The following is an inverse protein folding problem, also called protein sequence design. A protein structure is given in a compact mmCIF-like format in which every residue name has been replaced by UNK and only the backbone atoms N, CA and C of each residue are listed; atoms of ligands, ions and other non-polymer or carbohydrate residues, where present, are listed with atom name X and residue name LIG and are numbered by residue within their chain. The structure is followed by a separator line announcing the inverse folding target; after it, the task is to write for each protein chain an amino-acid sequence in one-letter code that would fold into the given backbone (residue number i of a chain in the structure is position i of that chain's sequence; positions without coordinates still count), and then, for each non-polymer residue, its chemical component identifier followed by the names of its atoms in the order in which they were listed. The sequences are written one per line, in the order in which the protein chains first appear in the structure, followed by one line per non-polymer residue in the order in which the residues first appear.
data_IF_152592766935
#
_entry.id   IF_152592766935
#
_cell.length_a   1.000
_cell.length_b   1.000
_cell.length_c   1.000
_cell.angle_alpha   90.00
_cell.angle_beta   90.00
_cell.angle_gamma   90.00
#
_symmetry.space_group_name_H-M   'P 1'
#
loop_
_entity.id
_entity.type
_entity.pdbx_description
1 polymer ?
#
# COMPACT_ATOMS: atom_id res chain seq x y z
N UNK A 1 -23.52 -4.68 -26.69
CA UNK A 1 -22.93 -5.20 -26.64
C UNK A 1 -21.88 -5.08 -25.87
N UNK A 2 -21.57 -5.76 -24.56
CA UNK A 2 -20.22 -5.76 -24.22
C UNK A 2 -18.99 -6.19 -24.63
N UNK A 3 -18.19 -5.92 -25.20
CA UNK A 3 -16.63 -6.25 -25.71
C UNK A 3 -16.06 -7.54 -24.35
N UNK A 4 -16.16 -8.33 -24.48
CA UNK A 4 -16.07 -9.42 -23.18
C UNK A 4 -14.58 -9.63 -23.86
N UNK A 5 -13.88 -9.65 -24.76
CA UNK A 5 -12.96 -9.64 -24.63
C UNK A 5 -11.70 -9.01 -24.27
N UNK A 6 -11.73 -7.81 -24.65
CA UNK A 6 -10.60 -6.51 -24.27
C UNK A 6 -10.95 -6.41 -22.76
N UNK A 7 -12.03 -6.59 -22.09
CA UNK A 7 -11.64 -6.78 -20.55
C UNK A 7 -10.97 -8.19 -20.12
N UNK A 8 -10.85 -9.43 -20.29
CA UNK A 8 -9.64 -10.61 -20.01
C UNK A 8 -8.73 -10.20 -20.52
N UNK A 9 -8.27 -9.26 -21.67
CA UNK A 9 -6.51 -8.99 -22.07
C UNK A 9 -6.25 -8.16 -21.15
N UNK A 10 -7.12 -7.29 -20.48
CA UNK A 10 -6.71 -6.09 -19.83
C UNK A 10 -6.25 -6.32 -18.47
N UNK A 11 -7.18 -7.32 -17.76
CA UNK A 11 -7.13 -8.33 -16.61
C UNK A 11 -5.81 -9.02 -16.62
N UNK A 12 -5.57 -9.53 -17.60
CA UNK A 12 -4.39 -10.44 -17.83
C UNK A 12 -3.18 -9.52 -17.49
N UNK A 13 -3.02 -8.42 -18.40
CA UNK A 13 -2.09 -7.43 -18.02
C UNK A 13 -1.65 -7.35 -16.51
N UNK A 14 -2.95 -6.92 -16.11
CA UNK A 14 -2.17 -6.62 -14.78
C UNK A 14 -2.01 -7.40 -13.76
N UNK A 15 -3.03 -8.94 -14.11
CA UNK A 15 -2.29 -9.71 -12.99
C UNK A 15 -0.57 -10.07 -13.46
N UNK A 16 -0.05 -9.88 -14.77
CA UNK A 16 0.95 -10.14 -14.22
C UNK A 16 1.92 -9.18 -13.94
N UNK A 17 1.33 -7.99 -13.85
CA UNK A 17 2.25 -6.54 -13.38
C UNK A 17 1.77 -6.48 -11.83
N UNK A 18 0.73 -6.98 -11.20
CA UNK A 18 0.67 -8.01 -9.57
C UNK A 18 2.16 -8.68 -9.43
N UNK A 19 1.73 -9.82 -10.25
CA UNK A 19 2.68 -10.65 -10.21
C UNK A 19 4.32 -10.50 -9.94
N UNK A 20 4.42 -9.38 -10.76
CA UNK A 20 5.94 -8.79 -11.02
C UNK A 20 6.31 -9.18 -12.01
N UNK A 21 5.74 -9.90 -13.07
CA UNK A 21 6.37 -10.59 -14.45
C UNK A 21 6.54 -9.42 -14.92
N UNK A 22 6.07 -8.49 -15.01
CA UNK A 22 6.07 -6.68 -15.87
C UNK A 22 6.34 -5.67 -14.93
N UNK A 23 7.35 -4.80 -15.40
CA UNK A 23 7.25 -3.57 -14.79
C UNK A 23 5.92 -2.58 -14.70
N UNK A 24 6.09 -1.72 -14.27
CA UNK A 24 5.01 -0.35 -14.36
C UNK A 24 4.81 0.28 -15.45
N UNK A 25 6.06 0.05 -16.45
CA UNK A 25 6.59 1.15 -17.71
C UNK A 25 6.00 0.17 -18.87
N UNK A 26 5.97 -1.06 -18.81
CA UNK A 26 5.90 -2.66 -19.52
C UNK A 26 4.47 -2.43 -19.25
N UNK A 27 3.44 -2.61 -18.34
CA UNK A 27 2.28 -2.39 -18.38
C UNK A 27 1.91 -1.30 -18.93
N UNK A 28 2.05 -0.10 -19.04
CA UNK A 28 1.71 0.77 -19.48
C UNK A 28 2.00 0.15 -21.10
N UNK A 29 3.54 0.31 -21.90
CA UNK A 29 3.28 0.11 -23.29
C UNK A 29 2.54 -0.88 -23.60
N UNK A 30 2.38 -1.73 -22.93
CA UNK A 30 1.52 -2.81 -23.38
C UNK A 30 -0.23 -2.71 -23.46
N UNK A 31 -0.35 -1.56 -22.54
CA UNK A 31 -1.81 -1.52 -22.42
C UNK A 31 -1.95 -0.45 -23.10
N UNK A 32 -0.69 0.66 -23.79
CA UNK A 32 -1.00 1.47 -24.85
C UNK A 32 -1.32 0.67 -26.22
N UNK A 33 -0.95 -0.67 -26.25
CA UNK A 33 -0.95 -1.07 -27.54
C UNK A 33 -2.30 -1.65 -27.75
N UNK A 34 -2.88 -1.73 -26.81
CA UNK A 34 -4.65 -2.33 -26.70
C UNK A 34 -5.71 -1.20 -27.16
N UNK A 35 -5.21 -0.38 -27.59
CA UNK A 35 -6.34 0.79 -27.52
C UNK A 35 -7.58 0.15 -28.73
N UNK A 36 -8.47 0.18 -27.59
CA UNK A 36 -9.82 0.14 -28.24
C UNK A 36 -11.09 1.14 -27.84
N UNK A 37 -11.44 1.45 -29.20
CA UNK A 37 -13.04 2.17 -28.72
C UNK A 37 -12.41 3.71 -28.04
N UNK A 38 -11.81 4.09 -28.67
CA UNK A 38 -11.25 5.80 -28.15
C UNK A 38 -11.02 6.07 -26.89
N UNK A 39 -11.03 5.11 -25.93
CA UNK A 39 -10.23 5.37 -24.52
C UNK A 39 -8.72 5.07 -24.87
N UNK A 40 -7.94 6.28 -24.41
CA UNK A 40 -6.58 6.51 -24.59
C UNK A 40 -6.30 5.13 -23.29
N UNK A 41 -5.75 3.95 -23.43
CA UNK A 41 -5.17 3.37 -22.84
C UNK A 41 -4.44 3.79 -21.71
N UNK A 42 -3.93 5.01 -21.84
CA UNK A 42 -3.55 5.96 -19.99
C UNK A 42 -4.70 5.97 -19.38
N UNK A 43 -5.69 6.24 -19.84
CA UNK A 43 -7.08 6.29 -19.07
C UNK A 43 -7.63 4.59 -18.36
N UNK A 44 -7.40 3.92 -19.28
CA UNK A 44 -7.74 2.42 -18.79
C UNK A 44 -6.82 2.13 -17.63
N UNK A 45 -5.35 2.21 -17.52
CA UNK A 45 -4.36 2.02 -16.86
C UNK A 45 -4.33 2.60 -15.41
N UNK A 46 -4.86 4.03 -15.68
CA UNK A 46 -4.98 4.80 -14.69
C UNK A 46 -6.09 4.32 -13.73
N UNK A 47 -7.46 4.15 -14.39
CA UNK A 47 -9.13 3.03 -13.84
C UNK A 47 -8.39 1.59 -12.83
N UNK A 48 -7.06 1.12 -13.54
CA UNK A 48 -7.27 -0.08 -12.97
C UNK A 48 -5.83 -0.38 -12.03
N UNK A 49 -4.99 1.02 -11.84
CA UNK A 49 -3.83 1.25 -10.74
C UNK A 49 -4.69 1.70 -9.53
N UNK A 50 -4.65 1.01 -8.55
CA UNK A 50 -4.85 1.78 -6.98
C UNK A 50 -4.61 2.95 -7.28
N UNK A 51 -4.80 4.29 -7.12
CA UNK A 51 -4.43 5.62 -6.78
C UNK A 51 -4.48 5.38 -5.22
N UNK A 52 -3.44 5.18 -4.28
CA UNK A 52 -3.54 4.78 -3.22
C UNK A 52 -3.52 6.22 -2.76
N UNK A 53 -3.62 7.05 -2.78
CA UNK A 53 -3.34 8.99 -2.14
C UNK A 53 -4.67 9.40 -2.39
N UNK A 54 -5.50 8.97 -3.33
CA UNK A 54 -6.75 9.16 -3.61
C UNK A 54 -8.30 8.34 -3.24
N UNK A 55 -7.50 7.02 -2.31
CA UNK A 55 -8.21 5.95 -2.05
C UNK A 55 -8.23 6.17 -0.62
N UNK A 56 -7.60 7.10 0.00
CA UNK A 56 -7.81 7.09 1.67
C UNK A 56 -8.50 8.14 2.06
N UNK A 57 -9.63 7.02 2.93
CA UNK A 57 -10.82 7.34 3.69
C UNK A 57 -10.51 8.26 4.93
N UNK A 58 -9.63 7.86 5.58
CA UNK A 58 -9.15 8.47 6.61
C UNK A 58 -7.86 9.70 6.58
N UNK A 59 -7.74 10.66 6.32
CA UNK A 59 -6.98 12.05 6.29
C UNK A 59 -6.00 11.81 7.28
N UNK A 60 -4.66 11.91 7.06
CA UNK A 60 -3.44 12.41 7.86
C UNK A 60 -3.61 13.07 9.48
N UNK A 61 -4.36 14.10 8.54
CA UNK A 61 -5.12 15.42 9.71
C UNK A 61 -6.62 15.23 10.28
N UNK A 62 -6.98 13.99 10.28
CA UNK A 62 -8.18 13.60 10.60
C UNK A 62 -8.28 14.18 12.12
N UNK A 63 -9.35 14.99 12.92
CA UNK A 63 -8.94 15.26 13.78
C UNK A 63 -9.55 14.15 15.11
N UNK A 64 -10.27 13.39 14.79
CA UNK A 64 -10.71 12.44 15.46
C UNK A 64 -9.49 11.18 15.83
N UNK A 65 -8.10 11.39 15.83
CA UNK A 65 -7.18 10.78 15.55
C UNK A 65 -5.84 11.11 15.70
N UNK A 66 -4.47 10.56 16.46
CA UNK A 66 -3.61 10.78 16.73
C UNK A 66 -2.82 10.06 16.07
N UNK A 67 -1.91 10.47 15.09
CA UNK A 67 -0.93 9.92 14.15
C UNK A 67 0.67 10.14 14.35
N UNK A 68 1.35 9.33 14.39
CA UNK A 68 2.93 9.73 14.38
C UNK A 68 3.64 8.43 13.93
N UNK A 69 4.71 8.38 13.36
CA UNK A 69 5.66 7.92 12.97
C UNK A 69 6.69 7.31 14.69
N UNK A 70 6.89 5.88 14.94
CA UNK A 70 7.78 6.04 16.11
C UNK A 70 8.65 4.85 15.63
N UNK A 71 10.13 5.13 16.34
CA UNK A 71 10.52 3.95 16.62
C UNK A 71 10.60 3.52 18.16
N UNK A 72 10.88 1.67 18.01
CA UNK A 72 10.75 1.04 18.89
C UNK A 72 11.84 -0.16 18.95
N UNK A 73 12.73 -0.18 20.19
CA UNK A 73 13.96 -1.11 19.95
C UNK A 73 12.99 -3.19 19.26
N UNK A 74 13.74 -3.42 18.89
CA UNK A 74 13.82 -4.86 18.41
C UNK A 74 14.70 -6.01 19.22
N UNK A 75 14.14 -6.38 20.38
CA UNK A 75 15.18 -6.95 20.84
C UNK A 75 14.72 -8.81 20.28
N UNK A 76 16.34 -9.20 20.60
CA UNK A 76 16.35 -10.41 19.65
C UNK A 76 16.08 -10.21 17.73
N UNK A 77 15.47 -9.68 17.16
CA UNK A 77 15.49 -8.99 15.77
C UNK A 77 17.31 -8.96 15.37
N UNK A 78 17.16 -9.04 13.55
CA UNK A 78 18.44 -8.29 13.05
C UNK A 78 18.64 -6.89 13.32
N UNK A 79 17.76 -6.07 13.05
CA UNK A 79 17.27 -4.53 12.88
C UNK A 79 17.57 -3.83 13.77
N UNK A 80 17.76 -4.42 15.55
CA UNK A 80 17.98 -3.83 16.31
C UNK A 80 16.94 -2.86 16.83
N UNK A 81 16.26 -1.89 15.99
CA UNK A 81 15.52 -1.22 15.98
C UNK A 81 14.34 -1.72 14.72
N UNK A 82 13.26 -0.88 14.89
CA UNK A 82 11.99 -0.87 13.79
C UNK A 82 11.79 0.63 13.85
N UNK A 83 10.93 0.53 13.03
CA UNK A 83 10.10 1.88 12.87
C UNK A 83 8.70 1.59 12.70
N UNK A 84 7.86 2.05 12.90
CA UNK A 84 6.21 2.02 12.32
C UNK A 84 5.29 3.39 13.00
N UNK A 85 4.32 3.07 12.35
CA UNK A 85 3.20 4.12 11.90
C UNK A 85 2.07 3.89 13.57
N UNK A 86 1.95 4.67 14.22
CA UNK A 86 1.28 4.45 15.70
C UNK A 86 -0.06 5.49 15.33
N UNK A 87 -1.16 5.07 15.21
CA UNK A 87 -2.19 5.61 15.34
C UNK A 87 -3.62 5.45 16.99
N UNK A 88 -4.12 6.20 16.97
CA UNK A 88 -5.24 6.19 18.28
C UNK A 88 -6.20 7.03 18.17
N UNK A 89 -6.75 6.42 18.92
CA UNK A 89 -8.13 7.89 19.08
C UNK A 89 -7.82 8.90 19.84
N UNK A 90 -8.02 10.40 19.12
CA UNK A 90 -7.30 11.96 19.77
C UNK A 90 -8.16 11.97 21.16
N UNK A 91 -9.36 11.56 20.96
CA UNK A 91 -10.15 11.36 22.26
C UNK A 91 -9.80 9.42 23.31
N UNK A 92 -10.38 10.45 24.92
CA UNK A 92 -10.07 9.06 25.82
C UNK A 92 -8.74 8.96 26.15
N UNK A 93 -8.92 8.46 27.86
CA UNK A 93 -7.76 8.12 28.05
C UNK A 93 -6.82 6.66 28.02
N UNK A 94 -8.06 5.85 27.22
CA UNK A 94 -7.65 4.19 27.22
C UNK A 94 -7.95 3.68 28.48
N UNK A 95 -8.01 2.25 28.75
CA UNK A 95 -6.97 1.33 27.64
C UNK A 95 -8.11 1.27 26.31
N UNK A 96 -7.00 1.29 24.94
CA UNK A 96 -7.90 0.82 24.07
C UNK A 96 -7.12 -0.62 23.59
N UNK A 97 -8.04 -1.40 22.67
CA UNK A 97 -7.97 -2.61 22.10
C UNK A 97 -7.03 -2.37 20.83
N UNK A 98 -5.61 -3.22 20.90
CA UNK A 98 -4.76 -2.69 19.98
C UNK A 98 -5.52 -3.86 18.75
N UNK A 99 -4.67 -3.20 17.80
CA UNK A 99 -4.77 -3.69 16.61
C UNK A 99 -3.54 -3.68 15.52
N UNK A 100 -2.99 -4.96 15.20
CA UNK A 100 -1.38 -4.75 14.79
C UNK A 100 -1.74 -4.78 12.77
N UNK A 101 -1.34 -3.36 12.18
CA UNK A 101 -1.60 -3.91 11.05
C UNK A 101 -0.15 -4.02 9.85
N UNK A 102 -0.40 -5.45 9.69
CA UNK A 102 0.61 -5.59 8.40
C UNK A 102 0.64 -5.12 7.52
N UNK A 103 1.78 -4.67 6.63
CA UNK A 103 1.98 -4.38 5.64
C UNK A 103 2.15 -5.78 4.34
N UNK A 104 1.73 -5.50 3.04
CA UNK A 104 2.87 -6.56 1.99
C UNK A 104 3.92 -6.51 1.78
N UNK A 105 4.33 -6.64 0.89
CA UNK A 105 5.45 -6.74 -0.17
C UNK A 105 6.11 -5.69 -0.10
N UNK A 106 5.33 -5.12 -0.66
CA UNK A 106 5.54 -2.99 -0.68
C UNK A 106 5.89 -2.15 0.53
N UNK A 107 5.98 -2.74 2.16
CA UNK A 107 6.42 -2.34 2.59
C UNK A 107 5.02 -1.34 3.52
N UNK A 108 5.20 -0.43 4.38
CA UNK A 108 4.72 1.00 5.16
C UNK A 108 4.26 1.89 3.98
N UNK A 109 2.81 1.61 3.08
CA UNK A 109 2.74 2.60 2.14
C UNK A 109 1.77 3.11 2.62
N UNK A 110 1.21 4.56 1.83
CA UNK A 110 -0.14 5.29 1.79
C UNK A 110 -1.65 4.40 2.45
N UNK A 111 -1.58 3.47 1.77
CA UNK A 111 -2.62 2.47 2.09
C UNK A 111 -2.62 1.70 3.78
N UNK A 112 -2.03 1.46 3.67
CA UNK A 112 -1.42 0.62 4.98
C UNK A 112 -1.70 1.67 6.02
N UNK A 113 -0.64 2.60 5.77
CA UNK A 113 -1.50 4.01 6.86
C UNK A 113 -2.88 4.34 6.98
N UNK A 114 -3.60 4.12 6.25
CA UNK A 114 -4.95 4.68 6.00
C UNK A 114 -5.81 3.37 6.81
N UNK A 115 -5.16 2.21 6.60
CA UNK A 115 -5.98 1.19 7.22
C UNK A 115 -5.41 1.15 8.79
N UNK A 116 -4.51 1.87 9.25
CA UNK A 116 -4.16 2.01 10.55
C UNK A 116 -5.14 2.96 11.32
N UNK A 117 -5.29 4.56 10.20
CA UNK A 117 -6.20 5.37 10.64
C UNK A 117 -7.51 5.10 11.14
N UNK A 118 -8.09 4.17 9.90
CA UNK A 118 -9.45 3.82 9.98
C UNK A 118 -10.10 2.75 11.42
N UNK A 119 -8.79 2.07 11.03
CA UNK A 119 -8.81 1.33 12.73
C UNK A 119 -9.09 2.18 14.18
N UNK A 120 -8.23 3.24 14.04
CA UNK A 120 -8.32 4.65 15.02
C UNK A 120 -9.50 4.88 15.28
N UNK A 121 -10.24 5.81 14.19
CA UNK A 121 -11.31 5.95 13.90
C UNK A 121 -12.15 4.75 14.93
N UNK A 122 -12.07 3.66 14.72
CA UNK A 122 -12.82 2.47 15.21
C UNK A 122 -12.81 2.38 16.57
N UNK A 123 -12.24 3.31 17.31
CA UNK A 123 -11.85 3.31 18.86
C UNK A 123 -10.29 2.30 19.17
N UNK A 124 -9.57 1.80 17.80
CA UNK A 124 -8.63 0.86 18.38
C UNK A 124 -7.21 1.66 18.45
N UNK A 125 -6.23 1.50 18.93
CA UNK A 125 -4.70 1.69 19.25
C UNK A 125 -4.38 1.03 17.68
N UNK A 126 -3.56 1.37 16.48
CA UNK A 126 -2.95 0.77 15.52
C UNK A 126 -1.86 0.90 15.80
N UNK A 127 -1.25 -0.12 15.39
CA UNK A 127 0.93 -0.35 14.26
C UNK A 127 0.40 -0.61 13.97
N UNK A 128 1.26 0.00 12.63
CA UNK A 128 1.50 -0.40 10.82
C UNK A 128 3.19 -0.39 11.52
N UNK A 129 3.88 -1.69 11.32
CA UNK A 129 5.32 -1.83 11.18
C UNK A 129 6.13 -1.64 9.94
N UNK A 130 7.16 -0.88 10.18
CA UNK A 130 7.56 -0.67 8.84
C UNK A 130 9.04 -2.21 8.57
N UNK A 131 8.38 -2.92 8.25
CA UNK A 131 9.51 -4.66 8.24
C UNK A 131 10.31 -4.06 6.88
N UNK A 132 10.71 -2.94 6.10
CA UNK A 132 11.38 -2.56 5.20
C UNK A 132 12.26 -1.31 5.78
N UNK A 133 12.21 -0.54 7.05
CA UNK A 133 12.27 0.24 7.46
C UNK A 133 14.19 -0.32 7.18
N UNK A 134 14.83 -0.98 8.20
CA UNK A 134 15.90 -1.65 8.14
C UNK A 134 16.60 -1.54 6.95
N UNK A 135 16.25 -1.74 5.95
CA UNK A 135 17.11 -1.83 4.32
C UNK A 135 16.89 -0.45 3.47
N UNK A 136 16.08 0.92 4.53
CA UNK A 136 15.71 1.77 3.82
C UNK A 136 14.82 1.89 3.16
N UNK A 137 13.06 1.15 3.44
CA UNK A 137 11.88 0.98 2.82
C UNK A 137 12.25 0.27 1.48
N UNK A 138 10.51 0.70 0.42
CA UNK A 138 10.49 -0.04 -0.36
C UNK A 138 11.50 0.12 -1.71
N UNK A 139 12.30 -0.36 -2.29
CA UNK A 139 13.30 -0.16 -3.46
C UNK A 139 13.15 0.62 -4.56
N UNK A 140 11.37 0.58 -4.71
CA UNK A 140 10.52 1.34 -5.84
C UNK A 140 10.73 0.41 -6.91
N UNK A 141 11.16 -0.36 -7.19
CA UNK A 141 10.50 -1.95 -7.88
C UNK A 141 10.65 -3.14 -7.19
N UNK A 142 10.01 -4.03 -7.62
CA UNK A 142 9.94 -5.92 -7.31
C UNK A 142 10.83 -6.56 -7.51
N UNK A 143 11.78 -6.16 -8.41
CA UNK A 143 12.99 -6.84 -9.08
C UNK A 143 14.01 -7.20 -7.70
N UNK A 144 14.19 -6.03 -7.04
CA UNK A 144 15.30 -5.08 -6.00
C UNK A 144 14.76 -6.00 -5.10
N UNK A 145 13.37 -5.85 -4.71
CA UNK A 145 12.48 -6.33 -3.52
C UNK A 145 12.93 -8.19 -3.45
N UNK A 146 13.17 -8.69 -4.66
CA UNK A 146 13.61 -9.91 -4.47
C UNK A 146 14.62 -10.48 -4.31
N UNK A 147 15.53 -9.37 -4.19
CA UNK A 147 16.88 -9.92 -3.68
C UNK A 147 17.09 -9.47 -1.75
N UNK A 148 16.15 -9.18 -1.45
CA UNK A 148 15.90 -8.96 0.02
C UNK A 148 15.51 -10.43 0.86
N UNK A 149 16.23 -11.02 0.81
CA UNK A 149 16.07 -12.11 1.87
C UNK A 149 15.68 -11.90 3.29
N UNK A 150 14.23 -11.54 3.74
CA UNK A 150 14.30 -11.60 4.86
C UNK A 150 13.76 -12.80 6.02
#
# INVERSE_FOLDING_TARGET
MRNDKIDDEIYDLYDEYCHGSIDRRQFFERAAAMTIGGLSAVTMAEMLLPNYAEAQEVQFTDERITANYVTYPSPGGTSGEMRGYLVRPAEGNGPFGAVLVIHENRGLNPYIEDVARRAAVAGFLALAPDGLAPIGGYPGNDDDLSLIHI
#
